data_IF_388187537144
#
_entry.id   IF_388187537144
#
_cell.length_a   1.000
_cell.length_b   1.000
_cell.length_c   1.000
_cell.angle_alpha   90.00
_cell.angle_beta   90.00
_cell.angle_gamma   90.00
#
_symmetry.space_group_name_H-M   'P 1'
#
loop_
_entity.id
_entity.type
_entity.pdbx_description
1 polymer ?
#
# COMPACT_ATOMS: atom_id res chain seq x y z
N UNK A 1 -41.38 72.48 43.30
CA UNK A 1 -41.98 72.20 41.86
C UNK A 1 -41.09 71.39 41.39
N UNK A 2 -41.33 70.18 41.12
CA UNK A 2 -39.43 69.47 40.94
C UNK A 2 -40.36 68.50 40.05
N UNK A 3 -39.40 68.26 38.57
CA UNK A 3 -39.53 67.43 37.58
C UNK A 3 -38.86 66.11 38.24
N UNK A 4 -38.97 65.08 37.56
CA UNK A 4 -38.11 64.07 37.73
C UNK A 4 -37.74 63.53 36.55
N UNK A 5 -36.39 63.48 36.02
CA UNK A 5 -35.55 62.82 35.29
C UNK A 5 -35.83 61.52 35.05
N UNK A 6 -36.32 60.68 33.75
CA UNK A 6 -36.56 59.74 32.67
C UNK A 6 -35.23 59.11 32.77
N UNK A 7 -34.79 57.69 33.28
CA UNK A 7 -33.52 57.18 32.86
C UNK A 7 -34.00 56.11 32.25
N UNK A 8 -33.07 56.35 30.65
CA UNK A 8 -33.29 55.55 29.86
C UNK A 8 -32.46 54.80 29.47
N UNK A 9 -32.48 53.00 29.96
CA UNK A 9 -31.99 52.12 29.98
C UNK A 9 -31.95 51.36 28.49
N UNK A 10 -30.46 51.23 28.00
CA UNK A 10 -30.15 51.37 26.93
C UNK A 10 -29.53 49.60 26.93
N UNK A 11 -30.73 48.79 26.82
CA UNK A 11 -29.92 47.38 26.88
C UNK A 11 -29.01 46.84 25.61
N UNK A 12 -27.57 46.51 26.02
CA UNK A 12 -26.89 46.16 25.00
C UNK A 12 -27.00 44.87 25.10
N UNK A 13 -27.64 44.65 23.53
CA UNK A 13 -27.84 43.17 22.92
C UNK A 13 -26.34 42.51 23.01
N UNK A 14 -25.65 41.48 23.82
CA UNK A 14 -24.32 40.89 23.24
C UNK A 14 -24.74 39.71 22.78
N UNK A 15 -24.19 39.71 21.37
CA UNK A 15 -24.32 38.93 20.03
C UNK A 15 -23.17 37.71 20.37
N UNK A 16 -23.16 36.47 21.29
CA UNK A 16 -22.51 35.39 21.21
C UNK A 16 -22.37 34.56 20.54
N UNK A 17 -21.36 35.12 19.37
CA UNK A 17 -20.33 34.23 18.27
C UNK A 17 -20.53 32.88 18.73
N UNK A 18 -21.18 31.67 18.83
CA UNK A 18 -20.59 30.19 18.89
C UNK A 18 -19.73 29.36 18.15
N UNK A 19 -18.62 29.50 18.34
CA UNK A 19 -17.80 29.11 16.83
C UNK A 19 -18.35 27.43 16.54
N UNK A 20 -19.47 27.21 14.96
CA UNK A 20 -19.92 26.15 15.28
C UNK A 20 -18.49 25.42 14.76
N UNK A 21 -18.45 24.19 15.77
CA UNK A 21 -17.64 23.52 14.92
C UNK A 21 -18.21 22.19 14.20
N UNK A 22 -17.36 22.97 13.05
CA UNK A 22 -17.52 21.14 12.14
C UNK A 22 -17.08 19.64 12.23
N UNK A 23 -17.51 18.82 12.63
CA UNK A 23 -17.24 17.42 12.69
C UNK A 23 -16.49 17.56 11.32
N UNK A 24 -14.89 17.53 11.02
CA UNK A 24 -13.89 16.80 10.38
C UNK A 24 -14.56 15.74 10.31
N UNK A 25 -15.02 15.06 9.08
CA UNK A 25 -15.24 14.11 8.59
C UNK A 25 -13.48 13.40 8.62
N UNK A 26 -13.15 12.69 9.53
CA UNK A 26 -12.03 11.80 9.67
C UNK A 26 -12.19 10.83 8.29
N UNK A 27 -11.68 10.90 7.37
CA UNK A 27 -11.40 10.16 6.17
C UNK A 27 -10.41 9.15 6.72
N UNK A 28 -11.59 7.89 7.20
CA UNK A 28 -11.17 6.43 7.19
C UNK A 28 -9.60 6.28 5.66
N UNK A 29 -8.23 6.13 6.32
CA UNK A 29 -7.59 6.22 5.57
C UNK A 29 -8.00 4.58 5.38
N UNK A 30 -8.24 4.30 3.76
CA UNK A 30 -8.44 2.86 3.37
C UNK A 30 -7.19 1.98 3.34
N UNK A 31 -7.17 1.23 4.07
CA UNK A 31 -5.91 0.62 4.39
C UNK A 31 -5.59 -0.56 2.91
N UNK A 32 -4.89 -0.02 1.61
CA UNK A 32 -4.30 -0.90 0.83
C UNK A 32 -5.21 -0.26 -0.16
N UNK A 33 -4.67 -1.05 -1.23
CA UNK A 33 -5.39 -0.27 -2.42
C UNK A 33 -7.06 -1.33 -2.75
N UNK A 34 -7.95 -0.45 -3.26
CA UNK A 34 -9.39 -1.26 -3.79
C UNK A 34 -9.30 -2.36 -5.00
N UNK A 35 -10.21 -2.99 -5.00
CA UNK A 35 -10.34 -4.35 -5.88
C UNK A 35 -11.16 -3.20 -7.36
N UNK A 36 -10.51 -3.18 -8.38
CA UNK A 36 -11.02 -2.35 -9.18
C UNK A 36 -10.07 -0.97 -9.87
N UNK A 37 -9.28 -0.39 -9.10
CA UNK A 37 -8.25 0.83 -8.88
C UNK A 37 -7.56 0.24 -10.32
N UNK A 38 -6.36 1.33 -10.52
CA UNK A 38 -5.70 1.04 -11.33
C UNK A 38 -4.61 1.35 -10.13
N UNK A 39 -3.68 0.38 -10.58
CA UNK A 39 -2.26 0.35 -9.52
C UNK A 39 -1.67 1.54 -9.73
N UNK A 40 -1.12 1.99 -9.06
CA UNK A 40 -0.01 3.26 -8.88
C UNK A 40 1.53 3.02 -8.80
N UNK A 41 2.55 3.56 -9.73
CA UNK A 41 3.19 3.60 -9.54
C UNK A 41 4.78 4.57 -8.67
N UNK A 42 5.79 3.58 -8.78
CA UNK A 42 6.86 4.59 -7.80
C UNK A 42 8.04 4.39 -8.70
N UNK A 43 9.08 5.09 -8.19
CA UNK A 43 10.26 4.70 -8.06
C UNK A 43 10.97 3.94 -7.26
N UNK A 44 11.61 2.42 -7.44
CA UNK A 44 12.16 1.68 -6.08
C UNK A 44 13.40 1.45 -6.53
N UNK A 45 14.26 0.98 -6.42
CA UNK A 45 15.87 0.43 -6.38
C UNK A 45 15.97 -1.31 -6.10
N UNK A 46 16.84 -1.25 -7.39
CA UNK A 46 17.41 -3.16 -7.52
C UNK A 46 18.22 -3.10 -6.22
N UNK A 47 18.29 -4.44 -5.84
CA UNK A 47 19.22 -4.80 -4.60
C UNK A 47 20.72 -4.18 -4.69
N UNK A 48 20.91 -3.56 -6.11
CA UNK A 48 22.31 -2.98 -6.43
C UNK A 48 22.47 -1.44 -5.97
N UNK A 49 20.95 -0.65 -5.82
CA UNK A 49 20.56 0.32 -5.86
C UNK A 49 20.83 1.60 -6.95
N UNK A 50 19.96 0.63 -8.44
CA UNK A 50 19.98 1.09 -9.26
C UNK A 50 18.53 1.65 -9.29
N UNK A 51 17.75 2.43 -10.04
CA UNK A 51 16.41 3.13 -9.96
C UNK A 51 15.66 2.27 -10.75
N UNK A 52 14.58 1.61 -10.18
CA UNK A 52 13.89 1.07 -11.60
C UNK A 52 12.38 2.05 -11.24
N UNK A 53 11.21 2.22 -12.34
CA UNK A 53 9.97 2.50 -12.48
C UNK A 53 8.78 1.41 -12.51
N UNK A 54 8.65 0.88 -11.67
CA UNK A 54 7.23 -0.35 -11.37
C UNK A 54 6.40 -0.01 -12.51
N UNK A 55 6.28 0.91 -12.48
CA UNK A 55 5.22 1.62 -14.25
C UNK A 55 5.85 0.29 -15.17
N UNK A 56 6.84 -0.22 -15.17
CA UNK A 56 7.92 -1.35 -16.51
C UNK A 56 6.96 -3.20 -16.19
N UNK A 57 6.15 -3.08 -14.92
CA UNK A 57 5.55 -4.02 -14.87
C UNK A 57 4.15 -4.01 -14.54
N UNK A 58 3.39 -2.81 -14.65
CA UNK A 58 2.15 -2.83 -15.09
C UNK A 58 1.16 -2.58 -16.47
N UNK A 59 0.40 -3.07 -16.57
CA UNK A 59 -0.20 -2.87 -18.18
C UNK A 59 0.14 -3.92 -19.37
N UNK A 60 1.31 -5.09 -18.46
CA UNK A 60 1.65 -5.87 -19.66
C UNK A 60 1.09 -7.49 -19.60
N UNK A 61 1.89 -7.90 -18.32
CA UNK A 61 1.32 -9.27 -17.58
C UNK A 61 0.72 -8.59 -16.61
N UNK A 62 0.19 -10.10 -16.25
CA UNK A 62 -0.42 -10.02 -14.49
C UNK A 62 0.77 -10.04 -13.54
N UNK A 63 0.77 -9.28 -12.56
CA UNK A 63 1.58 -8.66 -11.47
C UNK A 63 0.78 -9.49 -10.13
N UNK A 64 2.00 -9.95 -9.78
CA UNK A 64 1.65 -10.25 -8.32
C UNK A 64 2.94 -9.22 -7.10
N UNK A 65 2.58 -8.27 -6.43
CA UNK A 65 3.38 -7.16 -5.88
C UNK A 65 3.11 -7.79 -4.54
N UNK A 66 4.21 -7.97 -3.35
CA UNK A 66 4.34 -8.40 -2.18
C UNK A 66 5.24 -6.76 -1.31
N UNK A 67 4.71 -6.65 -0.15
CA UNK A 67 5.49 -5.73 0.22
C UNK A 67 6.05 -6.85 1.83
N UNK A 68 7.89 -6.79 1.36
CA UNK A 68 8.50 -8.32 2.11
C UNK A 68 9.32 -7.22 2.87
N UNK A 69 10.40 -8.55 3.48
CA UNK A 69 11.17 -8.50 4.58
C UNK A 69 11.59 -9.71 5.23
N UNK A 70 12.92 -9.89 4.98
CA UNK A 70 13.48 -11.09 5.49
C UNK A 70 13.05 -11.38 6.82
N UNK A 71 12.73 -10.70 7.98
CA UNK A 71 12.39 -10.85 9.12
C UNK A 71 10.78 -11.28 9.18
N UNK A 72 10.25 -10.92 8.48
CA UNK A 72 8.75 -11.11 7.87
C UNK A 72 8.23 -12.86 8.37
N UNK A 73 7.90 -12.45 9.75
CA UNK A 73 7.40 -14.33 9.32
C UNK A 73 5.66 -14.77 9.03
N UNK A 74 4.93 -14.04 8.19
CA UNK A 74 4.05 -14.36 7.66
C UNK A 74 4.41 -14.28 6.24
N UNK A 75 5.34 -13.43 5.48
CA UNK A 75 5.91 -13.33 4.43
C UNK A 75 6.98 -14.88 3.96
N UNK A 76 7.26 -15.25 5.11
CA UNK A 76 7.96 -16.75 5.30
C UNK A 76 7.12 -17.41 5.18
N UNK A 77 5.57 -17.63 5.24
CA UNK A 77 4.97 -18.47 5.38
C UNK A 77 4.11 -18.60 4.08
N UNK A 78 4.12 -16.98 3.26
CA UNK A 78 3.92 -17.04 2.39
C UNK A 78 4.60 -17.34 0.92
N UNK A 79 6.21 -17.93 1.05
CA UNK A 79 7.23 -18.40 0.36
C UNK A 79 6.43 -19.69 -0.28
N UNK A 80 6.54 -20.75 0.26
CA UNK A 80 6.15 -21.59 -0.29
C UNK A 80 4.61 -21.43 -1.58
N UNK A 81 3.51 -20.95 -1.21
CA UNK A 81 2.64 -20.25 -2.41
C UNK A 81 2.90 -19.81 -3.35
N UNK A 82 3.94 -18.73 -3.03
CA UNK A 82 4.20 -18.03 -4.39
C UNK A 82 5.56 -18.85 -5.10
N UNK A 83 6.16 -19.35 -4.79
CA UNK A 83 7.02 -20.34 -5.54
C UNK A 83 6.38 -21.27 -6.44
N UNK A 84 5.32 -21.46 -5.58
CA UNK A 84 4.37 -22.30 -6.78
C UNK A 84 3.35 -21.65 -7.48
N UNK A 85 2.99 -21.04 -7.37
CA UNK A 85 2.56 -19.83 -8.16
C UNK A 85 3.77 -19.54 -9.43
N UNK A 86 5.12 -19.38 -9.22
CA UNK A 86 5.99 -18.58 -9.75
C UNK A 86 5.97 -19.90 -10.81
N UNK A 87 6.23 -21.46 -10.45
CA UNK A 87 6.26 -22.59 -11.32
C UNK A 87 5.16 -22.42 -11.81
N UNK A 88 4.06 -22.91 -11.63
CA UNK A 88 2.41 -22.90 -12.38
C UNK A 88 2.63 -21.96 -13.27
N UNK A 89 2.68 -20.84 -13.33
CA UNK A 89 2.08 -19.31 -14.09
C UNK A 89 3.74 -19.13 -14.87
N UNK A 90 4.74 -19.72 -14.75
CA UNK A 90 6.27 -19.72 -15.79
C UNK A 90 5.71 -18.89 -16.83
N UNK A 91 6.27 -17.57 -17.66
CA UNK A 91 6.01 -16.39 -18.20
C UNK A 91 4.52 -15.87 -18.37
N UNK A 92 3.55 -16.27 -17.61
CA UNK A 92 2.06 -15.83 -17.64
C UNK A 92 2.06 -14.65 -16.58
N UNK A 93 2.57 -14.93 -15.15
CA UNK A 93 2.43 -14.18 -14.28
C UNK A 93 4.04 -13.16 -13.53
N UNK A 94 4.24 -11.98 -13.58
CA UNK A 94 5.43 -11.42 -13.13
C UNK A 94 5.13 -11.38 -11.38
N UNK A 95 6.18 -11.66 -10.56
CA UNK A 95 6.20 -11.35 -9.31
C UNK A 95 7.22 -10.54 -9.09
N UNK A 96 6.74 -9.57 -8.22
CA UNK A 96 7.66 -8.43 -7.65
C UNK A 96 7.36 -8.46 -6.37
N UNK A 97 8.55 -8.14 -5.54
CA UNK A 97 9.20 -8.07 -4.14
C UNK A 97 9.75 -6.67 -3.93
N UNK A 98 9.03 -6.29 -2.88
CA UNK A 98 9.33 -5.03 -2.54
C UNK A 98 9.70 -4.75 -1.59
N UNK A 99 10.87 -4.72 -0.97
CA UNK A 99 11.39 -4.78 0.42
C UNK A 99 11.66 -3.39 0.92
N UNK A 100 11.13 -3.61 2.08
CA UNK A 100 10.56 -2.38 2.86
C UNK A 100 11.65 -1.58 3.81
N UNK A 101 12.22 -0.92 3.78
CA UNK A 101 13.45 -0.51 4.90
C UNK A 101 13.90 -0.41 6.14
N UNK A 102 12.77 -0.79 6.76
CA UNK A 102 12.85 -0.89 8.14
C UNK A 102 13.63 -2.36 8.80
N UNK A 103 14.76 -1.82 8.96
CA UNK A 103 15.66 -2.99 9.97
C UNK A 103 16.21 -4.02 8.72
N UNK A 104 16.17 -3.21 7.70
CA UNK A 104 16.73 -4.37 6.38
C UNK A 104 17.45 -3.13 5.63
N UNK A 105 18.44 -4.02 4.73
CA UNK A 105 19.20 -3.54 4.26
C UNK A 105 19.00 -4.63 2.98
N UNK A 106 19.41 -3.56 1.76
CA UNK A 106 19.86 -4.43 0.22
C UNK A 106 20.35 -5.76 0.19
N UNK A 107 21.42 -5.90 0.83
CA UNK A 107 22.63 -7.00 0.94
C UNK A 107 22.14 -7.78 1.67
N UNK A 108 21.60 -7.52 3.39
CA UNK A 108 20.81 -8.74 3.62
C UNK A 108 19.13 -9.29 3.05
N UNK A 109 19.34 -8.45 2.39
CA UNK A 109 17.50 -9.24 1.04
C UNK A 109 18.42 -9.69 0.38
N UNK A 110 19.21 -9.81 -0.36
CA UNK A 110 20.02 -10.13 -1.58
C UNK A 110 20.70 -11.55 -0.68
N UNK A 111 21.29 -11.64 0.24
CA UNK A 111 21.62 -12.86 0.86
C UNK A 111 20.22 -13.94 1.01
N UNK A 112 19.67 -13.12 1.56
CA UNK A 112 18.50 -14.09 2.24
C UNK A 112 17.79 -14.96 0.84
N UNK A 113 17.59 -13.91 0.07
CA UNK A 113 16.74 -14.62 -1.59
C UNK A 113 17.44 -15.41 -2.31
N UNK A 114 18.91 -15.30 -2.30
CA UNK A 114 19.81 -16.45 -3.27
C UNK A 114 19.92 -17.58 -2.12
N UNK A 115 20.24 -17.29 -0.48
CA UNK A 115 20.11 -18.55 0.56
C UNK A 115 18.90 -19.36 0.24
N UNK A 116 17.62 -18.87 -0.04
CA UNK A 116 16.39 -19.60 -0.17
C UNK A 116 15.97 -19.78 -1.97
N UNK A 117 16.92 -19.19 -2.55
CA UNK A 117 16.48 -19.51 -3.93
C UNK A 117 14.75 -18.92 -4.24
N UNK A 118 14.67 -17.61 -3.59
CA UNK A 118 13.28 -16.93 -3.62
C UNK A 118 12.91 -16.79 -4.85
N UNK A 119 12.26 -17.03 -5.83
CA UNK A 119 11.51 -16.09 -7.57
C UNK A 119 10.97 -15.24 -7.55
N UNK A 120 11.34 -14.35 -8.43
CA UNK A 120 10.71 -12.93 -8.91
C UNK A 120 12.03 -12.03 -8.63
N UNK A 121 11.27 -10.32 -8.94
CA UNK A 121 11.81 -9.51 -8.93
C UNK A 121 12.41 -8.58 -7.32
N UNK A 122 13.01 -9.03 -6.85
CA UNK A 122 13.27 -7.72 -5.73
C UNK A 122 14.32 -6.58 -5.82
N UNK A 123 12.95 -5.60 -5.26
CA UNK A 123 13.55 -4.33 -5.05
C UNK A 123 13.17 -3.94 -3.82
N UNK A 124 14.06 -2.26 -4.24
CA UNK A 124 13.94 -1.98 -1.88
C UNK A 124 13.69 -0.64 -2.61
N UNK A 125 12.28 -0.71 -1.61
CA UNK A 125 11.83 0.65 -1.16
C UNK A 125 12.45 1.49 -0.54
N UNK A 126 13.58 2.53 -0.41
CA UNK A 126 14.27 3.14 0.03
C UNK A 126 13.75 4.30 0.92
N UNK A 127 12.85 5.29 0.45
CA UNK A 127 12.70 6.13 0.94
C UNK A 127 10.93 5.74 1.08
N UNK A 128 10.68 4.63 1.08
CA UNK A 128 8.77 4.29 0.82
C UNK A 128 8.07 4.78 0.19
N UNK A 129 8.61 5.16 -1.08
CA UNK A 129 7.65 5.83 -1.88
C UNK A 129 6.84 4.77 -2.52
N UNK A 130 7.05 3.64 -2.75
CA UNK A 130 6.17 2.27 -3.28
C UNK A 130 5.19 1.70 -1.91
N UNK A 131 5.43 1.91 -0.61
CA UNK A 131 4.41 1.39 0.54
C UNK A 131 3.80 2.66 0.60
N UNK A 132 3.69 3.93 0.34
CA UNK A 132 3.23 4.90 0.55
C UNK A 132 1.99 5.31 -0.70
N UNK A 133 2.55 4.80 -2.15
CA UNK A 133 1.51 5.11 -3.03
C UNK A 133 0.73 3.98 -3.19
N UNK A 134 1.26 2.53 -2.72
CA UNK A 134 0.27 1.37 -2.56
C UNK A 134 -0.70 1.29 -1.38
N UNK A 135 -0.63 2.28 -0.53
CA UNK A 135 -1.84 2.16 0.90
C UNK A 135 -1.00 1.29 1.44
N UNK A 136 0.27 0.62 1.92
CA UNK A 136 0.50 -0.23 2.10
C UNK A 136 0.55 -0.28 3.30
N UNK A 137 0.52 -0.86 4.39
CA UNK A 137 0.36 -0.94 6.07
C UNK A 137 0.84 -2.11 6.78
N UNK A 138 1.33 -3.48 6.19
CA UNK A 138 1.74 -4.35 7.02
C UNK A 138 3.27 -4.99 5.47
N UNK A 139 3.88 -5.22 6.20
CA UNK A 139 4.68 -6.58 5.25
C UNK A 139 3.74 -7.47 5.19
N UNK A 140 3.68 -8.52 4.18
CA UNK A 140 2.94 -9.48 3.67
C UNK A 140 1.65 -9.52 2.76
N UNK A 141 1.73 -7.23 2.64
CA UNK A 141 0.48 -7.10 2.34
C UNK A 141 0.64 -7.53 1.03
N UNK A 142 -0.16 -8.31 0.34
CA UNK A 142 -0.33 -8.63 -1.70
C UNK A 142 -0.85 -7.35 -2.26
N UNK A 143 -1.07 -7.25 -3.69
CA UNK A 143 -1.58 -6.85 -4.72
C UNK A 143 -1.43 -7.76 -5.54
N UNK A 144 -2.79 -8.07 -6.76
CA UNK A 144 -2.39 -8.94 -7.42
C UNK A 144 -3.13 -7.78 -8.82
N UNK A 145 -2.33 -8.22 -9.69
CA UNK A 145 -2.90 -6.84 -10.99
C UNK A 145 -2.90 -7.89 -12.12
N UNK A 146 -4.14 -7.19 -12.56
CA UNK A 146 -4.25 -8.26 -14.51
C UNK A 146 -3.39 -7.28 -15.17
N UNK A 147 -3.74 -7.70 -16.53
CA UNK A 147 -3.01 -7.38 -17.56
C UNK A 147 -3.05 -6.05 -18.29
N UNK A 148 -3.68 -5.01 -17.55
CA UNK A 148 -4.88 -3.96 -17.92
C UNK A 148 -4.18 -3.07 -16.55
N UNK A 149 -3.36 -3.41 -15.44
CA UNK A 149 -2.91 -2.86 -13.96
C UNK A 149 -3.74 -2.77 -13.22
N UNK A 150 -4.96 -3.31 -13.50
CA UNK A 150 -5.93 -3.42 -12.71
C UNK A 150 -5.99 -4.25 -11.55
N UNK A 151 -5.79 -3.95 -10.00
CA UNK A 151 -6.30 -3.98 -8.86
C UNK A 151 -7.47 -5.33 -9.03
N UNK A 152 -6.83 -6.53 -8.77
CA UNK A 152 -7.77 -7.64 -8.76
C UNK A 152 -8.10 -8.53 -7.29
N UNK A 153 -7.08 -8.24 -6.37
CA UNK A 153 -6.15 -8.78 -5.22
C UNK A 153 -6.04 -7.88 -4.14
N UNK A 154 -6.19 -7.55 -3.06
CA UNK A 154 -5.73 -7.06 -2.33
C UNK A 154 -5.64 -6.81 -0.63
N UNK A 155 -4.80 -7.75 0.17
CA UNK A 155 -4.84 -8.32 1.27
C UNK A 155 -3.47 -8.45 1.85
N UNK A 156 -3.82 -8.60 3.43
CA UNK A 156 -2.21 -9.43 3.85
C UNK A 156 -2.38 -10.46 5.03
N UNK A 157 -1.35 -11.00 5.20
CA UNK A 157 -1.47 -12.44 6.26
C UNK A 157 -1.37 -13.74 5.46
N UNK A 158 -1.27 -14.19 5.76
CA UNK A 158 -0.50 -15.84 5.24
C UNK A 158 -1.82 -16.53 4.58
N UNK A 159 -3.25 -16.43 5.11
CA UNK A 159 -3.97 -17.13 4.78
C UNK A 159 -4.52 -16.47 3.40
N UNK A 160 -4.36 -16.00 2.22
CA UNK A 160 -4.97 -15.23 1.14
C UNK A 160 -5.21 -16.10 -0.36
N UNK A 161 -5.93 -16.63 -0.30
CA UNK A 161 -6.44 -17.22 -2.27
C UNK A 161 -5.23 -16.77 -2.68
N UNK A 162 -4.27 -17.14 -3.24
CA UNK A 162 -3.49 -16.01 -4.15
C UNK A 162 -3.64 -16.50 -5.46
N UNK A 163 -4.27 -18.15 -5.41
CA UNK A 163 -4.09 -19.24 -6.95
C UNK A 163 -5.47 -18.29 -7.34
N UNK A 164 -6.73 -18.54 -7.05
CA UNK A 164 -7.69 -17.40 -7.34
C UNK A 164 -7.85 -16.38 -8.07
N UNK A 165 -6.82 -15.43 -6.99
CA UNK A 165 -6.27 -14.41 -7.58
C UNK A 165 -5.87 -14.20 -8.87
N UNK A 166 -4.45 -14.81 -9.12
CA UNK A 166 -3.84 -15.27 -9.96
C UNK A 166 -4.74 -15.59 -11.39
N UNK A 167 -5.38 -16.27 -11.00
CA UNK A 167 -6.30 -17.35 -12.14
C UNK A 167 -7.19 -16.06 -12.51
N UNK A 168 -7.71 -15.34 -11.94
CA UNK A 168 -8.50 -14.22 -12.34
C UNK A 168 -8.04 -13.35 -12.85
N UNK A 169 -6.46 -12.95 -12.62
CA UNK A 169 -5.60 -11.61 -13.38
C UNK A 169 -5.50 -12.38 -14.96
N UNK A 170 -5.10 -13.35 -14.90
CA UNK A 170 -4.67 -14.29 -16.12
C UNK A 170 -5.88 -13.89 -17.59
N UNK A 171 -6.86 -14.22 -16.73
CA UNK A 171 -8.51 -14.33 -17.80
C UNK A 171 -8.81 -13.02 -18.75
#
# INVERSE_FOLDING_TARGET
MTTPATLLRTALCALVFAPAFAPGLAQAQSQGLKIGDKAPTAIVQTLDGKPVDLAQFVGKTPVLIEFWATWCPLCKQLEPTIKALHDKYEGELEIVHLVVPQNQTPERAREYVERRKLPGHFFFDADGAAYKAFSAYHTSYIVVLDRDGTVVHSADGPKQDLESAVMKAIQ
#
